data_IF_870669479810
#
_entry.id   IF_870669479810
#
_cell.length_a   1.000
_cell.length_b   1.000
_cell.length_c   1.000
_cell.angle_alpha   90.00
_cell.angle_beta   90.00
_cell.angle_gamma   90.00
#
_symmetry.space_group_name_H-M   'P 1'
#
loop_
_entity.id
_entity.type
_entity.pdbx_description
1 polymer ?
#
# COMPACT_ATOMS: atom_id res chain seq x y z
N UNK A 1 10.04 -34.12 5.78
CA UNK A 1 11.05 -33.38 4.32
C UNK A 1 11.65 -32.06 5.26
N UNK A 2 12.93 -32.20 5.02
CA UNK A 2 13.55 -30.91 5.53
C UNK A 2 13.13 -29.60 4.16
N UNK A 3 12.42 -28.91 4.92
CA UNK A 3 12.19 -27.60 3.76
C UNK A 3 13.35 -26.49 4.24
N UNK A 4 13.88 -26.14 3.23
CA UNK A 4 15.22 -24.90 3.47
C UNK A 4 14.75 -23.51 3.00
N UNK A 5 14.22 -22.51 3.36
CA UNK A 5 13.30 -21.48 3.38
C UNK A 5 14.06 -20.42 3.29
N UNK A 6 14.85 -19.96 1.78
CA UNK A 6 15.43 -18.84 1.69
C UNK A 6 14.62 -17.10 1.27
N UNK A 7 14.36 -16.55 2.64
CA UNK A 7 13.31 -15.47 2.18
C UNK A 7 14.11 -14.27 1.24
N UNK A 8 15.31 -14.66 0.88
CA UNK A 8 15.95 -13.47 -0.08
C UNK A 8 15.71 -14.07 -1.59
N UNK A 9 15.45 -15.32 -1.90
CA UNK A 9 14.50 -15.44 -3.25
C UNK A 9 13.34 -15.41 -3.39
N UNK A 10 12.29 -14.99 -2.37
CA UNK A 10 11.08 -14.85 -2.86
C UNK A 10 10.52 -14.35 -3.71
N UNK A 11 9.89 -14.90 -5.07
CA UNK A 11 10.21 -14.10 -6.36
C UNK A 11 7.98 -14.00 -6.85
N UNK A 12 7.95 -12.61 -6.68
CA UNK A 12 6.89 -12.17 -7.01
C UNK A 12 6.12 -12.62 -7.83
N UNK A 13 4.96 -13.77 -7.77
CA UNK A 13 4.07 -13.73 -8.93
C UNK A 13 3.33 -12.46 -9.27
N UNK A 14 2.79 -13.27 -10.73
CA UNK A 14 2.27 -11.98 -11.69
C UNK A 14 1.02 -11.56 -10.42
N UNK A 15 0.31 -12.47 -10.36
CA UNK A 15 -1.08 -12.32 -9.44
C UNK A 15 -1.06 -12.02 -8.19
N UNK A 16 -0.02 -12.15 -7.23
CA UNK A 16 0.52 -11.55 -6.21
C UNK A 16 0.56 -9.56 -6.44
N UNK A 17 1.11 -9.34 -7.75
CA UNK A 17 1.69 -8.05 -7.86
C UNK A 17 0.25 -7.41 -8.59
N UNK A 18 -0.52 -8.35 -9.08
CA UNK A 18 -1.69 -8.35 -9.86
C UNK A 18 -3.31 -7.32 -8.52
N UNK A 19 -2.92 -8.28 -7.59
CA UNK A 19 -3.77 -8.25 -6.10
C UNK A 19 -3.08 -7.02 -5.67
N UNK A 20 -1.63 -7.03 -6.00
CA UNK A 20 -1.18 -5.15 -4.92
C UNK A 20 -1.89 -3.83 -5.70
N UNK A 21 -1.97 -4.46 -7.29
CA UNK A 21 -2.39 -2.83 -7.96
C UNK A 21 -3.18 -2.74 -7.86
N UNK A 22 -4.26 -3.72 -7.54
CA UNK A 22 -5.76 -3.12 -7.21
C UNK A 22 -5.68 -2.73 -5.92
N UNK A 23 -5.46 -3.10 -4.75
CA UNK A 23 -5.15 -2.83 -3.66
C UNK A 23 -4.96 -1.31 -3.62
N UNK A 24 -3.77 -1.07 -3.97
CA UNK A 24 -2.87 0.41 -4.73
C UNK A 24 -3.48 1.26 -5.85
N UNK A 25 -4.45 0.85 -6.74
CA UNK A 25 -5.58 1.66 -7.78
C UNK A 25 -6.75 1.76 -6.92
N UNK A 26 -7.42 1.60 -5.51
CA UNK A 26 -8.42 1.62 -5.13
C UNK A 26 -8.30 2.35 -3.66
N UNK A 27 -6.87 2.31 -3.61
CA UNK A 27 -6.62 3.13 -2.07
C UNK A 27 -7.41 4.55 -2.33
N UNK A 28 -8.00 4.86 -1.03
CA UNK A 28 -8.49 6.32 -1.14
C UNK A 28 -6.79 6.59 -0.63
N UNK A 29 -6.71 7.91 -1.49
CA UNK A 29 -5.55 9.30 -0.93
C UNK A 29 -5.48 10.19 -0.49
N UNK A 30 -7.01 10.51 -1.29
CA UNK A 30 -7.32 12.23 -0.41
C UNK A 30 -8.98 11.87 -0.35
N UNK A 31 -9.32 12.01 0.74
CA UNK A 31 -10.83 11.88 1.01
C UNK A 31 -11.14 13.70 0.28
N UNK A 32 -12.60 13.21 -0.52
CA UNK A 32 -13.34 14.68 -0.36
C UNK A 32 -13.37 15.65 0.27
N UNK A 33 -13.20 17.01 0.22
CA UNK A 33 -13.17 18.00 1.58
C UNK A 33 -14.91 17.55 2.01
N UNK A 34 -14.85 17.87 3.33
CA UNK A 34 -16.15 18.05 3.97
C UNK A 34 -16.24 18.82 4.91
N UNK A 35 -17.29 20.07 4.83
CA UNK A 35 -17.00 21.27 6.03
C UNK A 35 -15.95 21.85 6.32
N UNK A 36 -15.75 21.72 7.45
CA UNK A 36 -14.32 22.35 7.91
C UNK A 36 -13.56 21.68 7.31
N UNK A 37 -13.12 20.35 7.49
CA UNK A 37 -12.05 19.34 7.23
C UNK A 37 -11.80 19.37 6.28
N UNK A 38 -10.28 19.92 5.45
CA UNK A 38 -9.48 19.41 4.35
C UNK A 38 -9.90 18.08 3.72
N UNK A 39 -9.52 18.65 2.31
CA UNK A 39 -9.60 17.37 1.39
C UNK A 39 -9.53 17.26 -0.03
N UNK A 40 -9.69 16.93 -0.78
CA UNK A 40 -10.10 16.93 -2.25
C UNK A 40 -11.32 18.19 -2.72
N UNK A 41 -10.46 19.18 -3.25
CA UNK A 41 -11.49 20.52 -3.38
C UNK A 41 -11.12 20.79 -5.08
N UNK A 42 -12.32 21.20 -5.59
CA UNK A 42 -12.57 22.06 -7.19
C UNK A 42 -12.37 23.67 -6.73
N UNK A 43 -12.31 23.99 -8.18
CA UNK A 43 -13.02 26.20 -8.16
C UNK A 43 -14.56 25.67 -7.71
N UNK A 44 -14.67 26.59 -7.11
CA UNK A 44 -16.18 27.18 -6.77
C UNK A 44 -16.63 27.87 -7.84
N UNK A 45 -18.01 27.73 -7.78
CA UNK A 45 -18.99 28.56 -8.86
C UNK A 45 -18.27 30.39 -8.32
N UNK A 46 -17.78 30.32 -7.23
CA UNK A 46 -17.17 31.72 -7.29
C UNK A 46 -15.06 31.66 -7.71
N UNK A 47 -14.90 32.26 -8.43
CA UNK A 47 -13.73 31.54 -8.64
C UNK A 47 -12.52 32.25 -7.52
N UNK A 48 -11.51 31.25 -7.44
CA UNK A 48 -10.59 31.05 -6.29
C UNK A 48 -11.83 30.18 -4.56
N UNK A 49 -12.72 30.15 -4.15
CA UNK A 49 -13.35 29.77 -3.59
C UNK A 49 -13.36 27.99 -3.66
N UNK A 50 -12.81 27.38 -2.82
CA UNK A 50 -12.94 26.09 -2.82
C UNK A 50 -14.57 25.58 -2.54
N UNK A 51 -14.63 24.08 -3.46
CA UNK A 51 -15.81 23.72 -3.41
C UNK A 51 -14.94 22.24 -3.24
N UNK A 52 -16.38 21.08 -2.60
CA UNK A 52 -15.53 20.09 -2.53
C UNK A 52 -15.58 19.17 -3.97
N UNK A 53 -14.63 18.45 -4.20
CA UNK A 53 -14.41 17.69 -5.44
C UNK A 53 -15.46 16.85 -5.51
N UNK A 54 -15.77 16.43 -6.71
CA UNK A 54 -16.90 15.26 -6.98
C UNK A 54 -16.68 13.84 -6.65
N UNK A 55 -15.93 13.67 -6.23
CA UNK A 55 -15.32 12.18 -5.39
C UNK A 55 -14.27 12.14 -4.82
N UNK A 56 -13.40 11.34 -3.92
CA UNK A 56 -12.35 11.14 -3.30
C UNK A 56 -11.05 10.74 -4.78
N UNK A 57 -9.74 11.02 -4.31
CA UNK A 57 -8.77 10.98 -5.37
C UNK A 57 -8.13 9.57 -4.75
N UNK A 58 -8.58 8.93 -5.70
CA UNK A 58 -7.44 7.12 -5.03
C UNK A 58 -6.63 7.25 -5.95
N UNK A 59 -5.36 6.10 -5.49
CA UNK A 59 -4.51 5.62 -6.13
C UNK A 59 -4.24 5.73 -7.54
N UNK A 60 -5.32 5.30 -8.35
CA UNK A 60 -5.43 5.26 -9.72
C UNK A 60 -5.16 6.80 -10.29
N UNK A 61 -5.34 7.75 -9.79
CA UNK A 61 -5.69 9.02 -9.72
C UNK A 61 -4.76 9.91 -10.02
N UNK A 62 -3.96 9.54 -9.35
CA UNK A 62 -2.45 9.60 -9.04
C UNK A 62 -1.52 8.91 -9.50
N UNK A 63 -1.77 7.85 -9.92
CA UNK A 63 -0.82 6.45 -10.47
C UNK A 63 -1.30 5.57 -11.49
N UNK A 64 -0.26 5.65 -12.66
CA UNK A 64 -0.66 4.31 -13.75
C UNK A 64 0.40 3.10 -13.14
N UNK A 65 -0.23 2.27 -12.44
CA UNK A 65 0.49 1.04 -11.75
C UNK A 65 0.55 0.15 -12.80
N UNK A 66 1.57 -0.45 -13.77
CA UNK A 66 1.72 -1.42 -14.14
C UNK A 66 2.95 -3.05 -13.33
N UNK A 67 2.04 -4.20 -13.92
CA UNK A 67 2.92 -5.59 -13.56
C UNK A 67 3.76 -6.15 -14.50
N UNK A 68 4.88 -6.38 -14.90
CA UNK A 68 5.70 -6.86 -16.15
C UNK A 68 6.83 -7.79 -15.87
N UNK A 69 7.00 -8.35 -16.60
CA UNK A 69 8.05 -8.79 -16.59
C UNK A 69 9.76 -8.66 -15.81
N UNK A 70 10.29 -8.96 -14.75
CA UNK A 70 11.19 -8.03 -14.34
C UNK A 70 12.76 -8.87 -15.19
N UNK A 71 13.31 -8.76 -16.51
CA UNK A 71 13.95 -8.93 -17.48
C UNK A 71 15.22 -9.34 -16.50
N UNK A 72 15.87 -8.04 -15.19
CA UNK A 72 17.06 -7.87 -14.50
C UNK A 72 17.07 -8.82 -13.71
N UNK A 73 16.16 -9.37 -12.51
CA UNK A 73 16.18 -9.85 -11.48
C UNK A 73 15.45 -11.42 -11.68
N UNK A 74 14.78 -11.53 -12.96
CA UNK A 74 13.90 -12.58 -12.94
C UNK A 74 12.22 -12.64 -12.36
N UNK A 75 11.23 -13.21 -12.90
CA UNK A 75 9.90 -13.25 -12.34
C UNK A 75 9.32 -12.04 -13.08
N UNK A 76 8.60 -11.06 -11.81
CA UNK A 76 7.58 -9.89 -12.24
C UNK A 76 8.15 -8.65 -10.95
N UNK A 77 7.83 -8.07 -11.43
CA UNK A 77 7.99 -6.28 -11.10
C UNK A 77 6.47 -5.34 -11.10
N UNK A 78 6.07 -4.74 -9.88
CA UNK A 78 5.28 -3.66 -9.77
C UNK A 78 5.85 -2.23 -10.16
N UNK A 79 5.60 -1.26 -11.26
CA UNK A 79 6.02 -0.09 -10.92
C UNK A 79 5.29 0.74 -11.48
N UNK A 80 5.10 2.33 -11.03
CA UNK A 80 4.06 3.13 -10.72
C UNK A 80 4.72 4.35 -12.07
N UNK A 81 3.84 4.76 -12.14
CA UNK A 81 4.34 5.96 -13.16
C UNK A 81 3.15 7.50 -12.56
N UNK A 82 3.87 8.69 -12.19
CA UNK A 82 3.12 9.60 -11.34
C UNK A 82 2.07 10.63 -12.40
N UNK A 83 0.93 10.54 -12.39
CA UNK A 83 -0.21 11.43 -13.01
C UNK A 83 0.01 12.94 -12.51
N UNK A 84 -0.32 13.40 -13.90
CA UNK A 84 -1.01 15.23 -13.23
C UNK A 84 -2.20 15.41 -12.97
N UNK A 85 -3.07 16.04 -11.79
CA UNK A 85 -4.18 15.96 -11.82
C UNK A 85 -4.08 17.71 -11.61
N UNK A 86 -4.70 18.53 -12.38
CA UNK A 86 -4.43 20.21 -12.47
C UNK A 86 -5.75 20.81 -11.86
N UNK A 87 -6.93 20.23 -12.21
CA UNK A 87 -8.13 21.15 -11.21
C UNK A 87 -8.80 20.62 -10.26
N UNK A 88 -8.28 19.87 -9.21
CA UNK A 88 -8.25 19.32 -7.91
C UNK A 88 -6.94 19.64 -7.15
N UNK A 89 -7.50 20.46 -6.09
CA UNK A 89 -6.24 21.02 -4.99
C UNK A 89 -6.37 20.19 -3.50
N UNK A 90 -5.42 19.96 -2.83
CA UNK A 90 -6.04 19.97 -1.20
C UNK A 90 -6.13 21.15 -0.26
N UNK A 91 -7.15 21.32 0.13
CA UNK A 91 -7.66 22.35 0.79
C UNK A 91 -8.69 22.07 1.66
N UNK A 92 -9.84 23.31 2.22
CA UNK A 92 -10.83 23.39 2.94
C UNK A 92 -12.10 24.10 1.88
N UNK A 93 -13.08 23.56 2.01
CA UNK A 93 -14.25 24.58 1.02
C UNK A 93 -14.45 25.85 1.83
N UNK A 94 -14.97 26.69 1.08
CA UNK A 94 -15.29 28.13 1.11
C UNK A 94 -14.23 29.27 0.71
N UNK A 95 -14.77 30.56 1.08
CA UNK A 95 -13.99 31.80 0.68
C UNK A 95 -12.83 31.49 0.64
N UNK A 96 -11.86 31.47 -0.78
CA UNK A 96 -10.85 31.68 -0.95
C UNK A 96 -9.70 30.25 -0.88
N UNK A 97 -10.81 29.48 -0.48
CA UNK A 97 -10.23 27.80 -0.28
C UNK A 97 -9.22 27.01 -1.72
N UNK A 98 -9.92 27.50 -2.46
CA UNK A 98 -8.87 27.15 -3.87
C UNK A 98 -7.98 27.82 -4.59
N UNK A 99 -7.64 29.04 -4.02
CA UNK A 99 -6.43 30.14 -3.84
C UNK A 99 -5.40 29.85 -2.84
N UNK A 100 -5.99 29.29 -1.68
CA UNK A 100 -5.19 29.07 -0.77
C UNK A 100 -4.53 27.20 -0.91
N UNK A 101 -5.56 26.46 -1.69
CA UNK A 101 -5.46 25.24 -1.63
C UNK A 101 -4.16 24.86 -1.86
N UNK A 102 -3.13 23.44 -1.92
CA UNK A 102 -2.05 22.69 -2.37
C UNK A 102 -2.15 21.89 -3.47
N UNK A 103 -1.37 22.48 -4.63
CA UNK A 103 -1.14 21.48 -5.65
C UNK A 103 -0.94 20.04 -5.35
N UNK A 104 -2.04 18.97 -6.20
CA UNK A 104 -1.49 18.01 -5.61
C UNK A 104 -0.45 17.31 -6.54
N UNK A 105 0.67 16.94 -5.73
CA UNK A 105 1.68 16.18 -6.74
C UNK A 105 2.19 14.86 -6.47
N UNK A 106 1.95 14.14 -7.02
CA UNK A 106 2.54 12.41 -7.22
C UNK A 106 4.13 12.27 -7.35
N UNK A 107 5.17 11.82 -6.42
CA UNK A 107 6.35 11.44 -6.24
C UNK A 107 6.57 9.99 -7.18
N UNK A 108 7.94 10.07 -8.02
CA UNK A 108 8.56 8.59 -8.33
C UNK A 108 8.83 7.96 -7.13
N UNK A 109 9.02 6.74 -7.46
CA UNK A 109 9.32 5.74 -6.83
C UNK A 109 9.83 4.80 -7.75
N UNK A 110 10.93 3.82 -6.59
CA UNK A 110 11.44 2.41 -7.27
C UNK A 110 10.56 1.40 -7.98
N UNK A 111 10.99 0.62 -8.24
CA UNK A 111 9.70 -0.54 -8.64
C UNK A 111 9.96 -1.74 -7.22
N UNK A 112 8.62 -2.20 -7.03
CA UNK A 112 8.47 -3.46 -6.36
C UNK A 112 9.36 -4.82 -7.10
N UNK A 113 10.45 -5.33 -6.74
CA UNK A 113 10.86 -6.45 -7.28
C UNK A 113 11.36 -7.33 -6.70
N UNK A 114 11.83 -8.41 -6.54
CA UNK A 114 12.35 -9.34 -6.16
C UNK A 114 13.48 -9.08 -4.83
N UNK A 115 13.73 -9.15 -3.45
CA UNK A 115 14.19 -8.88 -2.33
C UNK A 115 13.62 -7.54 -1.61
N UNK A 116 12.67 -6.88 -2.40
CA UNK A 116 11.64 -5.78 -1.54
C UNK A 116 10.60 -6.52 -0.91
N UNK A 117 10.25 -5.77 -0.15
CA UNK A 117 8.58 -6.10 1.00
C UNK A 117 8.48 -4.30 0.67
N UNK A 118 6.97 -4.59 0.57
CA UNK A 118 5.84 -3.36 -0.06
C UNK A 118 5.18 -3.00 1.37
N UNK A 119 5.24 -1.75 1.76
CA UNK A 119 3.87 -1.20 2.74
C UNK A 119 2.98 -0.66 2.13
N UNK A 120 1.93 -1.10 1.89
CA UNK A 120 0.86 -0.64 1.37
C UNK A 120 0.26 0.53 2.38
N UNK A 121 0.31 0.20 3.32
CA UNK A 121 -0.39 0.99 4.32
C UNK A 121 0.32 2.79 3.92
N UNK A 122 1.79 2.38 4.13
CA UNK A 122 2.80 3.78 4.01
C UNK A 122 2.63 4.41 2.50
N UNK A 123 2.65 3.67 1.88
CA UNK A 123 2.55 3.81 0.15
C UNK A 123 1.37 4.77 0.22
N UNK A 124 1.52 5.97 -0.86
CA UNK A 124 0.63 6.64 -1.69
C UNK A 124 0.30 7.52 -0.29
N UNK A 125 0.66 8.47 0.57
CA UNK A 125 0.45 9.32 1.94
C UNK A 125 0.70 10.63 1.18
N UNK A 126 -0.53 11.12 1.13
CA UNK A 126 -0.25 12.63 1.52
C UNK A 126 0.53 13.44 2.64
N UNK A 127 1.28 13.87 1.90
CA UNK A 127 1.72 15.61 3.15
C UNK A 127 1.04 16.37 2.50
N UNK A 128 0.25 16.66 4.00
CA UNK A 128 -1.06 18.17 4.09
C UNK A 128 -0.38 19.13 4.13
N UNK A 129 0.55 19.71 4.34
CA UNK A 129 1.49 20.86 4.16
C UNK A 129 2.10 21.44 2.91
N UNK A 130 2.49 20.17 2.07
CA UNK A 130 3.16 20.30 0.67
C UNK A 130 2.07 20.32 -0.38
N UNK A 131 1.26 19.07 -0.51
CA UNK A 131 0.55 18.63 -1.43
C UNK A 131 0.98 17.49 -2.09
N UNK A 132 2.17 16.93 -1.63
CA UNK A 132 2.56 16.04 -2.22
C UNK A 132 2.21 14.43 -2.02
N UNK A 133 2.26 13.32 -2.52
CA UNK A 133 1.67 11.98 -2.62
C UNK A 133 2.95 11.36 -2.37
N UNK A 134 3.47 10.48 -1.63
CA UNK A 134 4.30 9.50 -1.55
C UNK A 134 4.29 8.43 -2.74
N UNK A 135 5.19 7.61 -3.28
CA UNK A 135 5.45 6.70 -4.26
C UNK A 135 5.32 5.33 -3.51
N UNK A 136 5.88 4.26 -3.83
CA UNK A 136 6.07 2.82 -3.05
C UNK A 136 6.37 3.68 -2.28
N UNK A 137 6.30 2.44 -0.73
CA UNK A 137 7.03 2.47 0.70
C UNK A 137 7.32 1.22 0.52
N UNK A 138 8.86 1.38 0.09
CA UNK A 138 10.11 0.36 -0.10
C UNK A 138 10.36 -0.55 0.89
N UNK A 139 10.89 -1.81 1.26
CA UNK A 139 12.13 -1.74 2.51
C UNK A 139 12.83 -3.08 2.02
N UNK A 140 14.20 -3.24 2.01
CA UNK A 140 14.95 -4.36 1.96
C UNK A 140 14.39 -5.85 2.71
N UNK A 141 14.26 -6.72 1.69
CA UNK A 141 13.81 -8.14 2.30
C UNK A 141 15.15 -8.58 2.74
N UNK A 142 15.34 -8.87 4.22
CA UNK A 142 16.09 -9.47 4.87
C UNK A 142 16.49 -10.95 4.79
N UNK A 143 17.25 -11.18 4.09
CA UNK A 143 17.87 -12.42 3.63
C UNK A 143 17.82 -13.33 4.76
N UNK A 144 16.80 -14.46 5.12
CA UNK A 144 17.18 -15.13 6.33
C UNK A 144 17.28 -16.86 5.75
N UNK A 145 17.61 -17.44 5.69
CA UNK A 145 17.03 -18.73 5.92
C UNK A 145 16.96 -19.70 7.25
N UNK A 146 15.88 -20.14 6.84
CA UNK A 146 15.07 -20.36 8.06
C UNK A 146 14.76 -22.31 7.63
N UNK A 147 14.70 -23.14 8.28
CA UNK A 147 14.48 -25.21 8.29
C UNK A 147 13.30 -25.44 8.80
N UNK A 148 12.35 -25.75 8.43
CA UNK A 148 10.90 -26.32 8.65
C UNK A 148 11.06 -27.92 8.46
N UNK A 149 11.11 -28.80 9.65
CA UNK A 149 11.38 -30.28 9.63
C UNK A 149 10.03 -30.86 9.22
N UNK A 150 9.32 -31.37 8.27
CA UNK A 150 7.99 -31.41 8.27
C UNK A 150 8.02 -33.23 8.57
N UNK A 151 7.59 -33.82 9.65
CA UNK A 151 7.33 -35.54 9.37
C UNK A 151 6.05 -35.61 9.35
N UNK A 152 5.70 -36.63 8.15
CA UNK A 152 4.50 -37.27 8.08
C UNK A 152 4.19 -38.63 8.83
N UNK A 153 3.77 -38.89 9.44
CA UNK A 153 3.33 -40.11 10.22
C UNK A 153 1.91 -40.69 10.10
N UNK A 154 2.07 -41.91 9.13
CA UNK A 154 0.39 -42.69 9.68
C UNK A 154 0.09 -43.13 10.82
N UNK A 155 -0.37 -42.23 11.85
CA UNK A 155 -0.70 -42.96 13.13
C UNK A 155 -1.61 -42.41 13.62
N UNK A 156 -2.81 -42.97 14.53
CA UNK A 156 -3.75 -42.10 14.69
C UNK A 156 -2.98 -41.17 15.83
N UNK A 157 -3.44 -39.58 15.62
CA UNK A 157 -2.92 -38.30 16.82
C UNK A 157 -4.10 -38.65 18.15
N UNK A 158 -3.57 -38.81 18.74
CA UNK A 158 -3.97 -38.55 20.23
C UNK A 158 -3.36 -36.86 20.92
N UNK A 159 -4.26 -36.29 20.79
CA UNK A 159 -3.57 -35.09 22.27
C UNK A 159 -4.35 -35.21 23.40
N UNK A 160 -3.22 -35.81 24.26
CA UNK A 160 -3.41 -35.87 25.70
C UNK A 160 -2.78 -34.21 26.47
N UNK A 161 -4.32 -34.35 26.59
CA UNK A 161 -3.66 -32.70 27.62
C UNK A 161 -3.51 -33.27 28.82
N UNK A 162 -2.55 -32.77 29.59
CA UNK A 162 -2.17 -33.20 31.22
C UNK A 162 -2.35 -32.28 31.91
N UNK A 163 -3.62 -31.43 32.52
CA UNK A 163 -3.81 -31.12 33.40
C UNK A 163 -3.67 -31.83 34.32
N UNK A 164 -2.31 -31.03 35.08
CA UNK A 164 -1.84 -31.86 36.48
C UNK A 164 -3.03 -30.52 37.74
N UNK A 165 -3.40 -31.25 38.05
CA UNK A 165 -4.47 -30.51 39.04
C UNK A 165 -5.42 -31.69 40.09
N UNK A 166 -4.23 -32.39 40.57
CA UNK A 166 -4.67 -33.00 41.87
C UNK A 166 -3.99 -33.44 42.88
N UNK A 167 -3.28 -33.02 43.84
CA UNK A 167 -2.62 -33.22 44.55
C UNK A 167 -3.73 -33.69 45.75
N UNK A 168 -3.60 -35.09 46.08
CA UNK A 168 -4.26 -35.37 47.36
C UNK A 168 -3.09 -36.17 48.30
N UNK A 169 -2.75 -35.30 49.17
CA UNK A 169 -1.67 -35.82 49.80
C UNK A 169 -1.75 -36.35 51.12
N UNK A 170 -1.50 -37.76 51.32
CA UNK A 170 -1.81 -38.71 51.82
C UNK A 170 -1.76 -38.55 53.81
#
# INVERSE_FOLDING_TARGET
FEIVYNKGIEEYTKTELDNYKKLLDSKIVIPKAVRANPGAIKDGSTPGDGAAADADILGSDLYTTDVVADADKGGYKLTITPKTISDIKYGTIGSNGYTNGKTITAATSEALVKGKTLDLSASYTLNTTSGEVSGLSLSDTTAGTDTAKVRIVNAKEITIDLDASSYESA
#
